data_IF_856238753797
#
_entry.id   IF_856238753797
#
_cell.length_a   1.000
_cell.length_b   1.000
_cell.length_c   1.000
_cell.angle_alpha   90.00
_cell.angle_beta   90.00
_cell.angle_gamma   90.00
#
_symmetry.space_group_name_H-M   'P 1'
#
loop_
_entity.id
_entity.type
_entity.pdbx_description
1 polymer ?
#
# COMPACT_ATOMS: atom_id res chain seq x y z
N UNK A 1 11.08 -1.25 15.80
CA UNK A 1 11.16 -0.25 16.44
C UNK A 1 9.91 -0.06 17.47
N UNK A 2 9.01 -0.12 17.39
CA UNK A 2 7.91 -0.54 18.51
C UNK A 2 8.33 -1.90 18.69
N UNK A 3 8.25 -2.78 17.86
CA UNK A 3 8.28 -4.43 18.56
C UNK A 3 9.31 -4.58 19.31
N UNK A 4 10.24 -3.64 19.85
CA UNK A 4 11.86 -4.03 20.37
C UNK A 4 11.12 -3.36 21.97
N UNK A 5 10.35 -3.00 21.72
CA UNK A 5 10.47 -1.86 23.25
C UNK A 5 8.85 -0.78 22.89
N UNK A 6 7.63 -1.95 24.22
CA UNK A 6 6.76 -1.50 24.33
C UNK A 6 6.42 -0.43 24.87
N UNK A 7 7.54 0.71 25.46
CA UNK A 7 7.05 1.49 25.74
C UNK A 7 7.15 2.94 24.66
N UNK A 8 7.33 2.49 24.02
CA UNK A 8 7.41 3.69 22.99
C UNK A 8 6.54 4.50 22.56
N UNK A 9 5.99 5.43 22.55
CA UNK A 9 4.83 5.71 22.25
C UNK A 9 5.59 7.48 20.81
N UNK A 10 4.46 7.19 20.07
CA UNK A 10 4.75 8.26 18.78
C UNK A 10 3.48 9.16 18.78
N UNK A 11 3.95 10.19 18.98
CA UNK A 11 2.89 11.50 18.99
C UNK A 11 2.60 11.69 17.77
N UNK A 12 3.02 12.00 16.77
CA UNK A 12 2.77 12.19 15.50
C UNK A 12 3.35 11.51 13.90
N UNK A 13 2.68 10.79 13.57
CA UNK A 13 3.11 9.79 12.71
C UNK A 13 3.13 10.33 11.54
N UNK A 14 2.76 11.70 11.00
CA UNK A 14 1.97 11.97 9.48
C UNK A 14 3.17 12.38 8.82
N UNK A 15 4.11 13.00 9.60
CA UNK A 15 5.85 13.21 9.15
C UNK A 15 6.73 12.15 8.15
N UNK A 16 6.06 10.73 9.32
CA UNK A 16 6.79 9.74 7.97
C UNK A 16 6.31 9.08 7.11
N UNK A 17 5.07 9.82 6.39
CA UNK A 17 4.23 9.38 5.32
C UNK A 17 5.12 10.52 4.20
N UNK A 18 6.06 10.31 3.78
CA UNK A 18 6.81 11.37 2.75
C UNK A 18 7.17 10.56 1.61
N UNK A 19 7.54 11.18 0.25
CA UNK A 19 7.92 10.65 -0.77
C UNK A 19 9.12 9.52 -0.78
N UNK A 20 10.19 9.47 0.01
CA UNK A 20 11.25 9.15 -0.28
C UNK A 20 10.58 7.67 1.10
N UNK A 21 10.14 8.05 2.02
CA UNK A 21 9.49 6.35 2.87
C UNK A 21 8.74 5.66 1.97
N UNK A 22 7.54 6.12 1.28
CA UNK A 22 6.88 5.47 0.14
C UNK A 22 7.45 5.58 -0.60
N UNK A 23 8.28 5.36 -1.23
CA UNK A 23 9.13 4.90 -2.57
C UNK A 23 10.26 3.98 -2.18
N UNK A 24 10.92 3.94 -0.59
CA UNK A 24 11.21 2.70 -0.06
C UNK A 24 10.31 1.38 -0.07
N UNK A 25 9.01 1.95 0.84
CA UNK A 25 7.77 1.19 0.54
C UNK A 25 7.50 0.29 -0.60
N UNK A 26 7.36 0.85 -2.00
CA UNK A 26 7.01 0.73 -3.63
C UNK A 26 8.11 -0.21 -3.85
N UNK A 27 9.42 0.18 -3.35
CA UNK A 27 10.33 -0.92 -4.25
C UNK A 27 10.59 -1.94 -3.12
N UNK A 28 10.30 -2.54 -1.96
CA UNK A 28 9.91 -3.45 -1.25
C UNK A 28 8.84 -4.24 -1.97
N UNK A 29 7.82 -3.67 -2.47
CA UNK A 29 6.95 -4.94 -2.83
C UNK A 29 7.06 -5.76 -3.73
N UNK A 30 6.82 -6.85 -3.48
CA UNK A 30 7.34 -7.38 -4.90
C UNK A 30 6.05 -7.68 -5.74
N UNK A 31 6.55 -7.58 -7.19
CA UNK A 31 6.15 -7.14 -8.69
C UNK A 31 5.30 -7.89 -8.91
N UNK A 32 4.93 -8.96 -8.40
CA UNK A 32 4.34 -10.65 -8.82
C UNK A 32 2.81 -10.76 -8.57
N UNK A 33 2.58 -9.88 -7.57
CA UNK A 33 1.20 -9.45 -6.64
C UNK A 33 0.38 -9.44 -8.12
N UNK A 34 -1.10 -10.42 -7.37
CA UNK A 34 -2.25 -9.93 -7.72
C UNK A 34 -2.72 -8.23 -7.88
N UNK A 35 -3.38 -7.88 -8.76
CA UNK A 35 -3.19 -6.27 -9.18
C UNK A 35 -5.24 -6.26 -8.83
N UNK A 36 -5.21 -4.99 -8.54
CA UNK A 36 -6.45 -4.74 -7.38
C UNK A 36 -7.63 -4.56 -8.28
N UNK A 37 -8.57 -3.90 -7.48
CA UNK A 37 -9.92 -3.05 -8.63
C UNK A 37 -9.56 -2.60 -9.79
N UNK A 38 -8.57 -1.78 -9.75
CA UNK A 38 -8.13 -0.72 -11.03
C UNK A 38 -7.50 -1.19 -12.11
N UNK A 39 -6.98 -2.60 -11.56
CA UNK A 39 -6.24 -3.18 -12.84
C UNK A 39 -4.97 -2.91 -12.68
N UNK A 40 -4.48 -2.15 -12.12
CA UNK A 40 -2.61 -0.76 -12.29
C UNK A 40 -1.86 -2.35 -11.82
N UNK A 41 -1.13 -2.48 -12.39
CA UNK A 41 0.22 -3.06 -12.33
C UNK A 41 1.02 -2.51 -11.51
N UNK A 42 2.31 -3.67 -10.78
CA UNK A 42 3.38 -2.54 -10.33
C UNK A 42 3.88 -1.40 -11.33
N UNK A 43 4.42 -2.33 -12.01
CA UNK A 43 5.24 -1.90 -13.32
C UNK A 43 4.40 -0.38 -13.90
N UNK A 44 3.03 -0.65 -14.22
CA UNK A 44 2.42 0.49 -14.61
C UNK A 44 2.81 2.05 -13.79
N UNK A 45 2.19 1.46 -12.56
CA UNK A 45 2.24 2.38 -11.44
C UNK A 45 3.73 3.38 -11.55
N UNK A 46 5.05 2.30 -11.21
CA UNK A 46 6.07 3.22 -11.41
C UNK A 46 6.80 3.90 -12.79
N UNK A 47 5.81 3.81 -13.64
CA UNK A 47 6.11 4.38 -14.83
C UNK A 47 6.57 6.58 -14.52
N UNK A 48 5.56 6.49 -13.73
CA UNK A 48 5.64 7.98 -13.70
C UNK A 48 5.45 8.12 -12.04
N UNK A 49 6.74 7.18 -10.82
CA UNK A 49 6.65 6.67 -9.73
C UNK A 49 6.44 8.41 -8.63
N UNK A 50 7.40 9.13 -9.07
CA UNK A 50 7.99 10.37 -8.35
C UNK A 50 6.16 11.18 -8.01
N UNK A 51 5.80 11.66 -9.85
CA UNK A 51 4.50 11.83 -9.65
C UNK A 51 3.57 11.40 -9.07
N UNK A 52 3.31 9.82 -9.04
CA UNK A 52 1.98 8.98 -7.73
C UNK A 52 2.34 9.43 -6.84
N UNK A 53 3.70 9.29 -6.56
CA UNK A 53 3.54 9.87 -4.98
C UNK A 53 4.00 11.06 -4.38
N UNK A 54 4.25 12.23 -5.33
CA UNK A 54 4.26 13.73 -4.97
C UNK A 54 2.23 13.84 -4.57
N UNK A 55 1.87 12.96 -5.31
CA UNK A 55 0.04 13.44 -5.77
C UNK A 55 -0.70 12.56 -4.72
N UNK A 56 0.12 11.43 -4.29
CA UNK A 56 -0.67 10.90 -3.00
C UNK A 56 -0.37 11.18 -1.31
N UNK A 57 1.22 11.76 -1.15
CA UNK A 57 1.04 12.63 -0.08
C UNK A 57 0.29 13.90 0.13
N UNK A 58 0.44 14.42 -1.15
CA UNK A 58 -0.28 15.52 -1.21
C UNK A 58 -1.30 15.52 -0.76
N UNK A 59 -2.58 14.39 -1.35
CA UNK A 59 -3.76 13.80 -0.86
C UNK A 59 -3.97 13.00 0.30
N UNK A 60 -2.84 12.60 0.91
CA UNK A 60 -2.79 12.19 2.80
C UNK A 60 -2.38 13.58 3.59
N UNK A 61 -1.76 14.54 3.05
CA UNK A 61 -1.75 15.80 3.94
C UNK A 61 -2.92 16.30 4.03
N UNK A 62 -3.43 16.27 3.02
CA UNK A 62 -5.20 17.26 3.15
C UNK A 62 -6.23 16.33 3.54
N UNK A 63 -6.26 14.93 3.97
CA UNK A 63 -7.12 14.34 4.62
C UNK A 63 -7.78 14.07 3.46
N UNK A 64 -7.90 14.12 1.79
CA UNK A 64 -8.74 13.37 0.99
C UNK A 64 -8.11 12.56 0.56
N UNK A 65 -7.52 11.75 0.77
CA UNK A 65 -6.80 10.57 0.36
C UNK A 65 -8.04 9.62 0.62
N UNK A 66 -8.77 9.03 -0.18
CA UNK A 66 -9.46 7.70 0.05
C UNK A 66 -9.32 6.64 -1.13
N UNK A 67 -8.62 5.37 -0.58
CA UNK A 67 -8.65 3.66 -0.80
C UNK A 67 -9.31 3.77 -1.73
N UNK A 68 -9.10 3.13 -3.58
CA UNK A 68 -10.16 2.11 -3.83
C UNK A 68 -10.86 0.81 -2.78
N UNK A 69 -11.57 0.37 -3.73
CA UNK A 69 -12.47 -0.59 -3.04
C UNK A 69 -11.17 -1.99 -3.58
N UNK A 70 -11.56 -3.09 -2.54
CA UNK A 70 -10.70 -4.03 -2.48
C UNK A 70 -11.19 -5.25 -3.64
N UNK A 71 -10.48 -5.79 -4.50
CA UNK A 71 -11.15 -6.82 -5.22
C UNK A 71 -11.08 -8.53 -4.81
N UNK A 72 -11.93 -8.43 -4.67
CA UNK A 72 -12.33 -10.38 -3.98
C UNK A 72 -12.27 -11.01 -4.96
N UNK A 73 -11.42 -12.51 -4.52
CA UNK A 73 -11.44 -13.38 -5.02
C UNK A 73 -11.51 -14.71 -3.91
N UNK A 74 -12.77 -15.41 -4.69
CA UNK A 74 -12.51 -16.40 -3.95
C UNK A 74 -11.80 -17.62 -4.19
N UNK A 75 -11.13 -17.87 -3.26
CA UNK A 75 -9.59 -18.77 -3.41
C UNK A 75 -9.60 -20.05 -2.40
N UNK A 76 -10.51 -21.41 -3.03
CA UNK A 76 -10.54 -22.38 -2.42
C UNK A 76 -8.98 -23.09 -1.07
N UNK A 77 -9.34 -23.17 -0.15
CA UNK A 77 -7.98 -23.59 1.19
C UNK A 77 -7.81 -25.14 1.10
N UNK A 78 -7.25 -25.72 0.90
CA UNK A 78 -6.94 -26.85 1.17
C UNK A 78 -7.62 -27.42 2.34
N UNK A 79 -8.29 -28.57 2.11
CA UNK A 79 -9.42 -29.49 2.66
C UNK A 79 -10.98 -28.88 3.23
N UNK A 80 -10.88 -27.99 2.20
CA UNK A 80 -12.38 -26.92 2.39
C UNK A 80 -12.99 -27.37 0.84
N UNK A 81 -13.97 -28.42 0.77
CA UNK A 81 -14.30 -28.51 -0.38
C UNK A 81 -15.67 -27.45 -0.34
N UNK A 82 -15.93 -26.73 -1.62
CA UNK A 82 -16.87 -25.63 -1.61
C UNK A 82 -16.30 -24.57 -2.18
N UNK A 83 -15.46 -23.91 -2.27
CA UNK A 83 -15.53 -22.60 -2.73
C UNK A 83 -14.79 -22.62 -4.56
N UNK A 84 -15.68 -23.09 -5.58
CA UNK A 84 -16.08 -22.14 -6.39
C UNK A 84 -16.29 -20.80 -6.86
#
# INVERSE_FOLDING_TARGET
MSASDASKRFEAVMHLFNEDSLAGCFHALDGRKAVGADGMTKAEYGAELEANLADLVGRMKRMSYRPAPVREVRIPKAGSPGAT
#
